data_IF_856892096162
#
_entry.id   IF_856892096162
#
_cell.length_a   1.000
_cell.length_b   1.000
_cell.length_c   1.000
_cell.angle_alpha   90.00
_cell.angle_beta   90.00
_cell.angle_gamma   90.00
#
_symmetry.space_group_name_H-M   'P 1'
#
loop_
_entity.id
_entity.type
_entity.pdbx_description
1 polymer ?
#
# COMPACT_ATOMS: atom_id res chain seq x y z
N UNK A 1 -102.26 13.19 8.15
CA UNK A 1 -101.15 13.36 9.24
C UNK A 1 -100.13 12.55 9.27
N UNK A 2 -99.13 12.09 8.71
CA UNK A 2 -97.91 11.17 8.98
C UNK A 2 -96.79 11.49 8.72
N UNK A 3 -96.00 11.97 10.09
CA UNK A 3 -94.29 12.46 9.97
C UNK A 3 -93.66 11.39 9.44
N UNK A 4 -92.93 10.88 8.10
CA UNK A 4 -92.00 10.34 8.40
C UNK A 4 -90.47 10.75 8.76
N UNK A 5 -90.17 9.53 9.45
CA UNK A 5 -88.43 9.97 9.88
C UNK A 5 -87.64 9.30 9.24
N UNK A 6 -87.38 10.35 8.37
CA UNK A 6 -85.63 10.01 7.61
C UNK A 6 -84.31 9.99 8.29
N UNK A 7 -83.72 8.25 8.47
CA UNK A 7 -82.80 8.00 9.31
C UNK A 7 -81.48 8.19 7.56
N UNK A 8 -80.74 9.10 8.34
CA UNK A 8 -79.69 9.32 7.31
C UNK A 8 -78.49 8.35 7.76
N UNK A 9 -77.94 7.38 7.30
CA UNK A 9 -77.15 6.66 7.85
C UNK A 9 -75.37 7.26 7.16
N UNK A 10 -74.76 7.65 8.43
CA UNK A 10 -73.44 8.36 7.75
C UNK A 10 -72.83 7.46 7.23
N UNK A 11 -72.09 7.15 6.14
CA UNK A 11 -70.62 6.44 6.17
C UNK A 11 -69.89 7.08 6.50
N UNK A 12 -68.93 6.81 7.33
CA UNK A 12 -67.33 6.96 7.85
C UNK A 12 -66.53 6.44 6.74
N UNK A 13 -66.06 7.36 5.76
CA UNK A 13 -65.04 6.77 5.39
C UNK A 13 -64.00 7.02 6.54
N UNK A 14 -63.11 5.45 6.95
CA UNK A 14 -61.96 5.81 7.47
C UNK A 14 -60.95 5.50 6.52
N UNK A 15 -60.15 6.76 5.87
CA UNK A 15 -58.91 6.87 5.33
C UNK A 15 -57.79 6.14 6.08
N UNK A 16 -57.33 5.12 5.82
CA UNK A 16 -56.44 4.37 6.68
C UNK A 16 -55.18 5.56 5.85
N UNK A 17 -54.13 5.92 6.43
CA UNK A 17 -52.95 6.74 5.89
C UNK A 17 -52.02 5.59 6.13
N UNK A 18 -51.72 4.90 5.19
CA UNK A 18 -50.58 3.90 5.47
C UNK A 18 -48.94 4.54 5.12
N UNK A 19 -48.48 5.28 6.34
CA UNK A 19 -47.47 5.77 6.34
C UNK A 19 -45.95 4.77 6.27
N UNK A 20 -45.86 4.70 4.99
CA UNK A 20 -44.61 3.97 4.31
C UNK A 20 -43.23 4.57 5.20
N UNK A 21 -42.67 4.06 6.45
CA UNK A 21 -41.62 4.24 6.61
C UNK A 21 -40.48 3.91 6.17
N UNK A 22 -40.18 4.70 4.82
CA UNK A 22 -38.36 4.43 4.01
C UNK A 22 -37.52 4.50 5.51
N UNK A 23 -37.18 3.50 5.90
CA UNK A 23 -35.72 3.20 6.54
C UNK A 23 -34.88 3.77 5.21
N UNK A 24 -34.54 4.85 5.11
CA UNK A 24 -33.42 5.08 4.87
C UNK A 24 -32.07 4.43 5.72
N UNK A 25 -31.52 3.30 5.17
CA UNK A 25 -30.13 2.84 5.86
C UNK A 25 -28.93 3.76 5.27
N UNK A 26 -28.91 4.97 5.71
CA UNK A 26 -27.94 5.70 5.76
C UNK A 26 -26.34 4.65 5.56
N UNK A 27 -25.82 4.39 4.43
CA UNK A 27 -24.30 3.90 4.52
C UNK A 27 -23.76 4.59 4.72
N UNK A 28 -22.84 4.43 5.72
CA UNK A 28 -22.11 5.24 6.19
C UNK A 28 -21.16 5.78 4.99
N UNK A 29 -20.91 7.13 4.64
CA UNK A 29 -20.22 7.51 3.94
C UNK A 29 -18.42 6.74 3.76
N UNK A 30 -18.59 5.72 2.26
CA UNK A 30 -17.30 5.23 2.07
C UNK A 30 -16.39 5.96 2.41
N UNK A 31 -15.56 5.98 3.15
CA UNK A 31 -14.38 7.04 3.47
C UNK A 31 -13.82 6.89 1.99
N UNK A 32 -13.40 7.89 1.15
CA UNK A 32 -12.88 7.96 0.16
C UNK A 32 -11.71 7.95 0.16
N UNK A 33 -11.09 6.52 -0.40
CA UNK A 33 -9.72 6.30 -0.57
C UNK A 33 -9.11 7.50 -1.24
N UNK A 34 -8.02 8.06 -0.23
CA UNK A 34 -7.49 9.39 -0.89
C UNK A 34 -5.82 9.26 -0.72
N UNK A 35 -5.48 8.25 -0.32
CA UNK A 35 -3.58 8.32 0.16
C UNK A 35 -2.86 7.43 -1.67
N UNK A 36 -3.14 7.93 -3.27
CA UNK A 36 -2.66 7.45 -4.11
C UNK A 36 -1.70 8.98 -3.96
N UNK A 37 -0.75 8.30 -5.05
CA UNK A 37 0.29 9.12 -5.37
C UNK A 37 0.18 9.89 -6.96
N UNK A 38 -0.47 10.77 -7.00
CA UNK A 38 -0.92 11.56 -8.47
C UNK A 38 -2.06 10.10 -9.43
N UNK A 39 -2.57 8.99 -8.99
CA UNK A 39 -3.11 8.16 -9.44
C UNK A 39 -1.88 6.94 -10.58
N UNK A 40 -0.41 7.29 -10.35
CA UNK A 40 0.34 6.82 -10.71
C UNK A 40 0.08 5.13 -10.18
N UNK A 41 0.22 4.12 -11.75
CA UNK A 41 -0.02 3.17 -11.60
C UNK A 41 0.55 2.33 -12.71
N UNK A 42 0.87 0.84 -12.33
CA UNK A 42 1.47 -0.72 -13.75
C UNK A 42 0.20 -0.38 -14.52
N UNK A 43 0.55 0.11 -15.87
CA UNK A 43 -0.26 -0.46 -17.31
C UNK A 43 -0.62 -1.65 -17.55
N UNK A 44 -2.00 -2.06 -17.65
CA UNK A 44 -2.27 -3.71 -17.74
C UNK A 44 -3.31 -3.49 -18.55
N UNK A 45 -4.22 -4.52 -19.05
CA UNK A 45 -5.02 -4.84 -19.62
C UNK A 45 -6.58 -5.28 -19.33
N UNK A 46 -6.16 -6.09 -18.17
CA UNK A 46 -7.63 -6.31 -17.83
C UNK A 46 -7.01 -6.37 -16.00
N UNK A 47 -7.73 -6.71 -14.84
CA UNK A 47 -7.76 -6.44 -13.38
C UNK A 47 -8.58 -8.01 -13.09
N UNK A 48 -8.42 -8.93 -12.02
CA UNK A 48 -6.77 -8.56 -11.43
C UNK A 48 -5.99 -9.00 -12.45
N UNK A 49 -4.33 -7.92 -12.30
CA UNK A 49 -3.42 -8.50 -12.56
C UNK A 49 -2.14 -8.90 -11.82
N UNK A 50 -1.37 -9.63 -12.44
CA UNK A 50 -0.15 -10.30 -11.34
C UNK A 50 1.21 -9.70 -11.36
N UNK A 51 1.70 -8.93 -9.95
CA UNK A 51 2.62 -8.04 -10.20
C UNK A 51 3.98 -9.13 -9.87
N UNK A 52 4.78 -9.41 -10.70
CA UNK A 52 6.06 -10.17 -10.35
C UNK A 52 6.66 -9.31 -9.06
N UNK A 53 7.08 -9.87 -7.90
CA UNK A 53 8.80 -9.18 -6.83
C UNK A 53 9.31 -10.07 -7.10
N UNK A 54 10.77 -9.62 -7.33
CA UNK A 54 11.88 -10.41 -7.68
C UNK A 54 12.57 -10.10 -5.92
N UNK A 55 13.04 -11.57 -5.79
CA UNK A 55 13.06 -11.69 -4.74
C UNK A 55 14.84 -11.87 -4.79
N UNK A 56 15.49 -11.08 -4.07
CA UNK A 56 17.10 -10.78 -3.71
C UNK A 56 17.17 -10.51 -2.52
N UNK A 57 16.43 -11.42 -1.67
CA UNK A 57 16.81 -11.18 -0.11
C UNK A 57 17.45 -12.43 0.59
N UNK A 58 17.53 -12.15 1.99
CA UNK A 58 17.98 -13.34 2.99
C UNK A 58 17.39 -14.25 3.14
N UNK A 59 17.48 -15.67 3.66
CA UNK A 59 16.34 -16.16 4.11
C UNK A 59 15.87 -15.87 5.65
N UNK A 60 16.53 -15.30 5.99
CA UNK A 60 15.65 -14.02 7.19
C UNK A 60 14.55 -12.93 7.16
N UNK A 61 14.51 -12.74 5.71
CA UNK A 61 13.23 -11.84 5.16
C UNK A 61 12.36 -12.70 4.02
N UNK A 62 12.82 -14.48 4.06
CA UNK A 62 11.63 -14.63 3.02
C UNK A 62 10.25 -14.34 3.77
N UNK A 63 10.20 -14.71 4.93
CA UNK A 63 8.76 -15.06 5.56
C UNK A 63 8.08 -13.77 5.55
N UNK A 64 8.61 -12.51 5.37
CA UNK A 64 7.96 -11.16 5.53
C UNK A 64 7.86 -10.83 3.99
N UNK A 65 8.78 -11.28 3.21
CA UNK A 65 8.27 -10.95 2.11
C UNK A 65 7.13 -11.92 1.11
N UNK A 66 6.95 -13.06 2.11
CA UNK A 66 5.74 -13.99 1.58
C UNK A 66 4.59 -13.65 2.54
N UNK A 67 4.72 -12.60 3.42
CA UNK A 67 3.57 -12.27 3.98
C UNK A 67 3.12 -10.78 3.38
N UNK A 68 3.85 -10.08 3.05
CA UNK A 68 3.41 -9.27 2.52
C UNK A 68 2.94 -9.36 0.55
N UNK A 69 3.03 -10.42 0.16
CA UNK A 69 2.94 -10.12 -1.34
C UNK A 69 2.93 -12.05 -1.95
N UNK A 70 2.49 -12.96 -0.92
CA UNK A 70 2.42 -14.50 -1.71
C UNK A 70 1.61 -15.15 -1.62
N UNK A 71 1.50 -16.15 -2.00
CA UNK A 71 0.38 -16.82 -1.76
C UNK A 71 -0.11 -17.69 -0.26
N UNK A 72 -1.09 -17.82 0.22
CA UNK A 72 -1.08 -18.25 1.59
C UNK A 72 -0.43 -19.40 1.97
N UNK A 73 0.52 -19.20 2.52
CA UNK A 73 1.60 -19.81 3.29
C UNK A 73 1.47 -19.85 4.75
N UNK A 74 0.97 -21.03 5.57
CA UNK A 74 1.14 -20.98 6.71
C UNK A 74 2.37 -20.23 7.45
N UNK A 75 2.52 -19.37 8.20
CA UNK A 75 3.50 -18.73 8.83
C UNK A 75 4.18 -19.90 9.74
N UNK A 76 5.08 -20.09 9.68
CA UNK A 76 5.90 -20.67 11.15
C UNK A 76 5.44 -20.02 12.12
N UNK A 77 4.47 -20.37 13.16
CA UNK A 77 4.23 -19.37 13.76
C UNK A 77 4.82 -18.39 14.95
N UNK A 78 4.26 -17.20 13.67
CA UNK A 78 4.96 -15.78 14.72
C UNK A 78 3.73 -15.95 15.89
N UNK A 79 4.88 -16.08 17.26
CA UNK A 79 3.86 -15.83 18.28
C UNK A 79 3.45 -14.34 18.56
N UNK A 80 3.28 -13.78 17.58
CA UNK A 80 2.31 -12.81 17.72
C UNK A 80 0.89 -12.79 17.75
N UNK A 81 0.09 -12.73 18.98
CA UNK A 81 -2.04 -13.65 18.44
C UNK A 81 -2.61 -13.10 18.24
N UNK A 82 -2.11 -11.63 16.96
CA UNK A 82 -3.17 -11.30 16.05
C UNK A 82 -2.63 -11.16 14.54
N UNK A 83 -1.65 -11.71 14.12
CA UNK A 83 -0.94 -12.12 13.00
C UNK A 83 -2.12 -13.45 12.41
N UNK A 84 -3.12 -12.91 11.88
CA UNK A 84 -3.78 -13.74 10.95
C UNK A 84 -2.82 -14.08 9.73
N UNK A 85 -2.52 -15.33 9.17
CA UNK A 85 -1.71 -15.37 7.34
C UNK A 85 -2.64 -15.22 6.59
N UNK A 86 -2.53 -13.67 5.98
CA UNK A 86 -3.29 -13.41 4.77
C UNK A 86 -2.56 -12.89 3.85
N UNK A 87 -2.57 -13.20 2.63
CA UNK A 87 -1.23 -12.38 1.48
C UNK A 87 -1.86 -11.11 1.47
N UNK A 88 -1.09 -10.10 2.16
CA UNK A 88 -1.62 -8.97 2.69
C UNK A 88 -2.00 -8.28 1.17
N UNK A 89 -0.95 -8.23 0.18
CA UNK A 89 -1.74 -7.44 -1.13
C UNK A 89 -2.42 -8.20 -1.74
N UNK A 90 -2.18 -9.42 -2.32
CA UNK A 90 -2.89 -10.55 -3.20
C UNK A 90 -4.40 -10.61 -2.56
N UNK A 91 -4.64 -9.96 -1.33
CA UNK A 91 -6.26 -9.84 -0.84
C UNK A 91 -6.69 -9.04 -1.84
N UNK A 92 -6.26 -7.69 -2.67
CA UNK A 92 -6.80 -6.86 -3.14
C UNK A 92 -7.69 -7.41 -4.95
N UNK A 93 -9.17 -7.11 -4.75
CA UNK A 93 -9.42 -7.40 -5.76
C UNK A 93 -8.89 -7.08 -7.37
N UNK A 94 -8.21 -6.30 -6.93
CA UNK A 94 -7.92 -5.60 -8.81
C UNK A 94 -5.79 -6.13 -8.65
N UNK A 95 -5.24 -6.76 -7.92
CA UNK A 95 -3.62 -6.93 -7.87
C UNK A 95 -3.27 -8.35 -7.34
N UNK A 96 -2.88 -8.84 -7.75
CA UNK A 96 -2.18 -10.36 -7.44
C UNK A 96 -0.84 -9.65 -7.24
N UNK A 97 0.08 -10.04 -6.24
CA UNK A 97 1.68 -10.81 -6.22
C UNK A 97 1.86 -12.11 -6.81
N UNK A 98 3.04 -12.16 -7.00
CA UNK A 98 3.80 -13.17 -7.18
C UNK A 98 5.37 -13.13 -7.04
N UNK A 99 5.93 -13.86 -6.23
CA UNK A 99 7.43 -13.88 -5.68
C UNK A 99 8.06 -14.91 -6.72
N UNK A 100 9.15 -14.19 -7.45
CA UNK A 100 9.84 -14.93 -8.34
C UNK A 100 11.27 -14.65 -8.33
N UNK A 101 11.88 -15.35 -8.85
CA UNK A 101 13.59 -15.41 -8.65
C UNK A 101 14.00 -13.72 -8.98
N UNK A 102 14.82 -13.38 -7.88
CA UNK A 102 15.44 -11.69 -8.08
C UNK A 102 16.32 -11.81 -9.30
N UNK A 103 16.39 -10.91 -9.74
CA UNK A 103 17.08 -10.34 -11.40
C UNK A 103 18.74 -9.19 -11.11
N UNK A 104 18.56 -9.09 -10.11
CA UNK A 104 19.90 -8.08 -9.70
C UNK A 104 20.39 -8.62 -8.07
N UNK A 105 21.34 -8.05 -7.81
CA UNK A 105 22.25 -8.62 -6.59
C UNK A 105 22.22 -7.80 -5.26
N UNK A 106 21.74 -7.79 -3.87
CA UNK A 106 21.04 -7.37 -3.33
C UNK A 106 21.44 -5.65 -2.53
N UNK A 107 23.02 -5.74 -2.55
CA UNK A 107 23.50 -4.12 -2.20
C UNK A 107 23.28 -3.80 -3.26
N UNK A 108 23.12 -4.00 -5.00
CA UNK A 108 22.88 -2.60 -5.50
C UNK A 108 21.45 -2.61 -6.10
N UNK A 109 20.60 -3.46 -5.85
CA UNK A 109 19.22 -3.42 -5.81
C UNK A 109 19.18 -2.58 -7.18
N UNK A 110 19.18 -2.91 -8.42
CA UNK A 110 18.93 -2.49 -9.85
C UNK A 110 17.24 -3.04 -9.99
N UNK A 111 16.89 -2.07 -10.42
CA UNK A 111 15.32 -2.01 -11.14
C UNK A 111 15.49 -3.20 -11.97
N UNK A 112 14.41 -4.17 -12.62
CA UNK A 112 14.26 -4.80 -13.59
C UNK A 112 12.79 -4.24 -14.21
N UNK A 113 12.77 -4.01 -15.66
CA UNK A 113 11.64 -3.61 -16.71
C UNK A 113 10.52 -4.71 -15.95
N UNK A 114 9.49 -4.02 -15.56
CA UNK A 114 7.96 -4.87 -15.54
C UNK A 114 7.78 -5.57 -14.26
N UNK A 115 8.54 -5.12 -13.24
CA UNK A 115 8.19 -5.89 -11.74
C UNK A 115 9.19 -4.88 -11.04
N UNK A 116 8.73 -5.31 -9.40
CA UNK A 116 9.84 -4.99 -8.52
C UNK A 116 10.81 -5.82 -8.12
N UNK A 117 12.25 -5.28 -8.00
CA UNK A 117 12.81 -6.02 -7.13
C UNK A 117 13.20 -5.47 -5.76
N UNK A 118 12.63 -6.69 -5.19
CA UNK A 118 13.12 -6.57 -3.66
C UNK A 118 14.13 -7.02 -2.83
N UNK A 119 15.02 -6.62 -2.01
CA UNK A 119 16.34 -6.29 -1.76
C UNK A 119 16.09 -6.05 -0.17
N UNK A 120 17.03 -6.73 0.66
CA UNK A 120 18.19 -6.41 2.22
C UNK A 120 19.42 -6.52 1.78
N UNK A 121 20.07 -5.77 2.05
CA UNK A 121 21.74 -5.34 2.47
C UNK A 121 21.99 -4.60 4.18
N UNK A 122 23.25 -4.66 4.40
CA UNK A 122 23.62 -3.33 5.06
C UNK A 122 23.94 -2.45 4.52
N UNK A 123 23.21 -1.22 4.37
CA UNK A 123 23.55 -0.37 3.13
C UNK A 123 24.01 0.73 4.44
N UNK A 124 24.05 0.31 5.61
CA UNK A 124 25.29 1.77 6.43
C UNK A 124 24.34 1.91 7.74
N UNK A 125 24.91 2.83 8.38
CA UNK A 125 23.84 3.60 9.52
C UNK A 125 23.37 4.62 8.75
N UNK A 126 22.93 5.09 7.85
CA UNK A 126 22.43 6.16 6.81
C UNK A 126 21.41 6.96 6.92
N UNK A 127 20.74 6.70 8.01
CA UNK A 127 19.19 7.51 8.38
C UNK A 127 18.20 6.82 7.63
N UNK A 128 17.77 5.83 7.65
CA UNK A 128 16.37 4.97 6.78
C UNK A 128 16.50 3.85 6.71
N UNK A 129 15.33 2.93 7.32
CA UNK A 129 14.98 1.40 7.76
C UNK A 129 14.79 0.80 5.82
N UNK A 130 13.69 1.32 5.28
CA UNK A 130 13.18 1.42 4.11
C UNK A 130 13.28 1.99 2.75
N UNK A 131 13.37 2.01 1.61
CA UNK A 131 12.84 2.66 0.89
C UNK A 131 12.03 1.81 -0.49
N UNK A 132 11.20 2.82 -0.81
CA UNK A 132 10.40 2.29 -2.12
C UNK A 132 10.67 3.34 -2.87
N UNK A 133 11.29 2.82 -4.32
CA UNK A 133 11.66 3.76 -5.79
C UNK A 133 10.93 2.79 -6.93
N UNK A 134 9.89 3.76 -7.51
CA UNK A 134 8.76 3.65 -8.92
C UNK A 134 9.92 4.43 -9.43
N UNK A 135 9.79 3.97 -11.22
CA UNK A 135 10.24 4.75 -12.39
C UNK A 135 8.93 5.19 -13.11
N UNK A 136 8.83 6.14 -13.83
CA UNK A 136 7.62 6.39 -14.41
C UNK A 136 7.84 6.35 -16.14
N UNK A 137 7.38 6.50 -16.98
CA UNK A 137 6.97 6.84 -18.10
C UNK A 137 5.68 7.44 -18.47
N UNK A 138 5.76 8.83 -18.29
CA UNK A 138 4.19 9.52 -17.96
C UNK A 138 3.87 8.96 -16.87
N UNK A 139 2.52 8.37 -16.97
CA UNK A 139 1.80 8.53 -15.36
C UNK A 139 1.95 6.82 -15.10
N UNK A 140 2.81 5.70 -15.92
CA UNK A 140 2.63 4.64 -15.77
C UNK A 140 4.22 4.00 -14.97
N UNK A 141 3.73 3.52 -14.27
CA UNK A 141 4.96 2.53 -13.64
C UNK A 141 5.56 1.69 -14.66
N UNK A 142 7.22 1.67 -14.72
CA UNK A 142 7.78 0.46 -15.51
C UNK A 142 8.62 -0.36 -15.04
N UNK A 143 8.98 -0.03 -13.53
CA UNK A 143 9.82 -0.73 -12.93
C UNK A 143 10.21 -0.45 -11.31
N UNK A 144 10.17 -0.90 -10.39
CA UNK A 144 10.34 -0.36 -8.74
C UNK A 144 11.72 -1.15 -8.42
N UNK A 145 11.77 -0.63 -6.87
CA UNK A 145 12.62 -1.53 -6.35
C UNK A 145 12.42 -1.47 -5.10
N UNK A 146 12.07 -1.81 -3.89
CA UNK A 146 11.88 -1.99 -2.65
C UNK A 146 13.43 -2.08 -1.64
N UNK A 147 13.70 -1.76 -0.74
CA UNK A 147 15.04 -1.50 -0.15
C UNK A 147 14.71 -2.10 1.18
N UNK A 148 15.07 -2.85 2.33
CA UNK A 148 15.11 -3.07 3.48
C UNK A 148 16.52 -2.70 4.06
N UNK A 149 17.49 -1.89 5.28
CA UNK A 149 18.56 -1.69 5.47
C UNK A 149 18.61 -2.55 6.95
N UNK A 150 19.38 -3.82 6.50
CA UNK A 150 19.89 -4.85 7.86
C UNK A 150 20.84 -3.82 8.26
N UNK A 151 21.48 -2.82 8.26
CA UNK A 151 22.33 -1.76 9.61
C UNK A 151 21.08 -1.94 10.32
N UNK A 152 20.53 -1.31 10.39
CA UNK A 152 19.12 -1.37 11.60
C UNK A 152 18.33 -2.46 11.86
N UNK A 153 17.72 -3.01 10.85
CA UNK A 153 17.48 -4.41 10.93
C UNK A 153 17.90 -5.41 12.00
N UNK A 154 18.94 -5.18 12.41
CA UNK A 154 20.14 -5.96 13.25
C UNK A 154 20.42 -5.39 14.15
N UNK A 155 19.77 -4.36 14.98
CA UNK A 155 20.11 -3.28 15.97
C UNK A 155 18.87 -4.15 16.81
N UNK A 156 18.58 -3.83 18.20
CA UNK A 156 18.14 -4.44 19.09
C UNK A 156 16.48 -3.23 19.47
N UNK A 157 16.47 -2.15 18.43
CA UNK A 157 15.33 -1.51 18.27
C UNK A 157 14.96 -2.12 17.13
N UNK A 158 15.23 -2.18 16.37
CA UNK A 158 14.27 -3.27 14.66
C UNK A 158 14.73 -4.26 14.44
N UNK A 159 15.09 -4.75 15.05
CA UNK A 159 15.38 -6.62 15.09
C UNK A 159 13.94 -7.05 15.81
N UNK A 160 12.64 -6.37 15.55
CA UNK A 160 11.34 -7.23 15.72
C UNK A 160 10.52 -7.69 14.55
N UNK A 161 9.70 -8.80 14.43
CA UNK A 161 9.14 -9.33 13.88
C UNK A 161 8.21 -7.85 13.33
N UNK A 162 7.27 -7.10 14.46
CA UNK A 162 6.64 -5.85 13.59
C UNK A 162 7.33 -5.02 12.61
N UNK A 163 8.22 -5.18 12.90
CA UNK A 163 9.03 -3.92 12.62
C UNK A 163 9.54 -4.66 11.15
N UNK A 164 9.54 -5.55 11.09
CA UNK A 164 9.83 -6.09 9.67
C UNK A 164 8.69 -6.09 8.77
N UNK A 165 7.32 -6.44 9.41
CA UNK A 165 6.40 -6.67 8.86
C UNK A 165 5.82 -5.23 8.17
N UNK A 166 5.50 -4.35 8.99
CA UNK A 166 5.52 -2.69 8.81
C UNK A 166 6.12 -2.31 7.34
N UNK A 167 7.60 -2.69 7.22
CA UNK A 167 8.65 -1.18 7.08
C UNK A 167 8.21 -2.32 5.20
N UNK A 168 8.14 -3.88 5.54
CA UNK A 168 8.58 -4.75 4.02
C UNK A 168 6.50 -4.50 3.41
N UNK A 169 5.74 -4.40 4.38
CA UNK A 169 4.67 -4.11 3.57
C UNK A 169 4.74 -2.42 2.89
N UNK A 170 4.68 -1.81 3.44
CA UNK A 170 4.62 -0.08 3.69
C UNK A 170 5.59 -0.12 1.82
N UNK A 171 7.00 -0.88 2.19
CA UNK A 171 7.81 0.00 0.65
C UNK A 171 7.19 -0.99 -0.63
N UNK A 172 6.87 -2.67 -0.11
CA UNK A 172 5.99 -2.91 -1.66
C UNK A 172 4.99 -2.00 -1.67
N UNK A 173 3.83 -1.83 -0.76
CA UNK A 173 2.86 -0.86 -1.04
C UNK A 173 2.99 0.13 -1.43
N UNK A 174 4.13 1.04 -1.27
CA UNK A 174 4.84 2.12 -2.54
C UNK A 174 5.03 1.54 -3.76
N UNK A 175 5.10 0.71 -3.81
CA UNK A 175 5.27 0.60 -5.45
C UNK A 175 3.93 -0.16 -6.34
N UNK A 176 3.17 0.10 -5.44
CA UNK A 176 1.58 -0.14 -6.21
C UNK A 176 1.07 1.76 -6.61
N UNK A 177 1.95 2.60 -6.11
CA UNK A 177 0.99 3.91 -6.39
C UNK A 177 0.54 4.08 -5.19
N UNK A 178 0.41 3.55 -3.77
CA UNK A 178 -0.09 3.99 -2.73
C UNK A 178 1.02 4.90 -2.10
N UNK A 179 0.31 5.90 -1.26
CA UNK A 179 0.50 7.00 -0.59
C UNK A 179 0.54 6.56 0.80
N UNK A 180 1.11 7.40 2.13
CA UNK A 180 0.74 6.71 3.36
C UNK A 180 -0.67 7.86 3.67
N UNK A 181 -1.89 6.43 4.69
CA UNK A 181 -2.64 6.85 4.78
C UNK A 181 -2.58 8.02 6.25
N UNK A 182 -1.67 7.77 6.55
CA UNK A 182 -1.47 8.91 7.81
C UNK A 182 0.16 8.94 7.83
N UNK A 183 1.04 10.39 7.88
CA UNK A 183 2.06 10.47 8.33
C UNK A 183 2.55 10.89 9.36
N UNK A 184 1.65 10.94 10.88
CA UNK A 184 1.30 11.13 11.82
C UNK A 184 2.41 10.10 12.72
N UNK A 185 3.35 10.20 13.38
CA UNK A 185 4.02 9.11 14.03
C UNK A 185 3.51 8.14 15.18
N UNK A 186 3.02 9.57 15.76
CA UNK A 186 2.59 9.45 17.29
C UNK A 186 0.73 9.35 16.98
N UNK A 187 0.11 9.12 16.71
CA UNK A 187 -1.35 8.97 16.08
C UNK A 187 -2.02 7.48 16.98
N UNK A 188 -2.94 7.04 17.03
CA UNK A 188 -3.02 5.60 17.39
C UNK A 188 -2.88 5.11 16.08
N UNK A 189 -2.71 3.89 16.11
CA UNK A 189 -2.52 2.64 14.91
C UNK A 189 -3.88 2.60 14.09
N UNK A 190 -3.81 3.20 12.99
CA UNK A 190 -5.02 2.54 11.69
C UNK A 190 -5.31 1.64 11.16
N UNK A 191 -4.50 0.11 11.41
CA UNK A 191 -4.44 -0.98 11.37
C UNK A 191 -4.08 -1.14 9.91
N UNK A 192 -3.05 -0.38 9.80
CA UNK A 192 -2.69 -0.61 8.15
C UNK A 192 -1.01 -0.22 7.83
N UNK A 193 -0.24 -1.12 7.17
CA UNK A 193 1.35 -0.35 7.36
C UNK A 193 1.09 0.51 6.27
N UNK A 194 0.40 1.24 5.59
CA UNK A 194 0.46 2.62 4.75
C UNK A 194 0.03 3.47 6.11
N UNK A 195 -0.56 3.27 7.12
CA UNK A 195 -0.16 4.31 8.25
C UNK A 195 1.40 4.44 8.75
N UNK A 196 2.00 5.59 9.24
CA UNK A 196 3.04 5.80 10.00
C UNK A 196 3.61 5.57 11.37
N UNK A 197 4.24 4.62 11.89
CA UNK A 197 3.98 4.71 13.02
C UNK A 197 5.62 4.18 13.94
N UNK A 198 5.41 4.87 15.00
CA UNK A 198 6.75 4.27 16.19
C UNK A 198 6.35 2.78 16.89
N UNK A 199 5.54 2.30 16.70
CA UNK A 199 4.58 1.07 17.36
C UNK A 199 3.84 0.10 16.38
N UNK A 200 5.10 -0.11 15.62
CA UNK A 200 3.96 -1.10 14.88
C UNK A 200 3.04 -2.57 15.03
N UNK A 201 3.32 -3.50 16.22
CA UNK A 201 2.75 -4.08 16.49
C UNK A 201 1.37 -4.11 17.85
N UNK A 202 1.03 -2.43 17.77
CA UNK A 202 0.41 -1.67 18.72
C UNK A 202 -0.44 -2.06 20.03
N UNK A 203 -1.28 -2.84 20.44
CA UNK A 203 -1.37 -3.30 21.88
C UNK A 203 -1.05 -4.31 22.08
N UNK A 204 -0.02 -4.69 21.42
CA UNK A 204 0.46 -6.16 22.08
C UNK A 204 1.88 -5.26 22.76
N UNK A 205 2.81 -4.77 22.42
CA UNK A 205 3.52 -3.83 23.28
C UNK A 205 3.51 -2.64 23.12
N UNK A 206 2.59 -2.06 22.56
CA UNK A 206 2.55 -0.81 22.30
C UNK A 206 1.93 0.32 23.87
N UNK A 207 1.17 1.35 23.21
CA UNK A 207 0.80 2.84 24.32
C UNK A 207 -0.50 2.17 24.82
N UNK A 208 -1.26 1.59 23.89
CA UNK A 208 -2.37 0.98 24.28
C UNK A 208 -2.68 -0.30 24.55
N UNK A 209 -3.59 -0.75 24.82
CA UNK A 209 -3.85 -2.75 24.91
C UNK A 209 -5.12 -2.80 23.54
N UNK A 210 -5.68 -1.64 22.97
CA UNK A 210 -6.39 -1.54 22.25
C UNK A 210 -5.78 -1.23 20.59
N UNK A 211 -4.62 -0.93 20.67
CA UNK A 211 -4.43 -0.25 19.37
C UNK A 211 -4.44 -1.81 18.53
N UNK A 212 -4.45 -1.01 16.91
CA UNK A 212 -4.57 -1.60 16.05
C UNK A 212 -2.81 -2.40 15.77
N UNK A 213 -2.47 -3.41 15.18
CA UNK A 213 -1.18 -4.05 14.30
C UNK A 213 -1.07 -2.89 13.16
N UNK A 214 0.12 -2.24 13.02
CA UNK A 214 0.37 -1.48 11.95
C UNK A 214 0.93 -2.70 11.02
N UNK A 215 0.78 -3.90 10.67
CA UNK A 215 1.86 -4.76 10.24
C UNK A 215 1.15 -5.19 8.60
N UNK A 216 0.12 -5.40 8.35
CA UNK A 216 -0.64 -5.40 7.09
C UNK A 216 -1.76 -4.57 6.08
N UNK A 217 -1.73 -4.52 5.37
CA UNK A 217 -2.96 -3.60 4.42
C UNK A 217 -3.92 -3.71 5.59
N UNK A 218 -4.96 -2.32 4.94
CA UNK A 218 -6.44 -2.61 5.60
C UNK A 218 -7.64 -2.58 4.41
N UNK A 219 -8.72 -2.39 4.69
CA UNK A 219 -9.28 -2.17 3.37
C UNK A 219 -9.16 -1.02 3.00
N UNK A 220 -9.30 -0.12 3.56
CA UNK A 220 -8.73 1.61 2.97
C UNK A 220 -7.82 1.47 1.62
N UNK A 221 -6.99 0.53 2.02
CA UNK A 221 -6.04 0.34 1.27
C UNK A 221 -6.12 -0.41 0.06
N UNK A 222 -6.98 -1.42 -0.01
CA UNK A 222 -7.35 -1.94 -1.08
C UNK A 222 -8.04 -1.14 -1.83
N UNK A 223 -9.28 -0.56 -0.87
CA UNK A 223 -10.27 0.24 -2.05
C UNK A 223 -9.79 1.25 -2.49
N UNK A 224 -8.45 2.21 -1.70
CA UNK A 224 -7.35 3.00 -2.73
C UNK A 224 -6.98 1.95 -4.17
N UNK A 225 -6.01 1.08 -3.90
CA UNK A 225 -5.84 0.09 -5.20
C UNK A 225 -7.15 -0.17 -5.99
N UNK A 226 -7.99 -0.47 -5.93
CA UNK A 226 -9.57 -0.44 -6.23
C UNK A 226 -9.93 0.89 -7.45
N UNK A 227 -9.83 1.86 -6.67
CA UNK A 227 -9.30 3.59 -7.32
C UNK A 227 -8.56 3.47 -8.15
N UNK A 228 -7.22 3.35 -7.65
CA UNK A 228 -6.12 3.69 -8.70
C UNK A 228 -6.30 2.62 -10.16
N UNK A 229 -6.82 1.67 -9.82
CA UNK A 229 -7.05 0.40 -11.15
C UNK A 229 -8.28 0.39 -11.59
N UNK A 230 -8.72 1.48 -11.49
CA UNK A 230 -10.34 1.21 -11.92
C UNK A 230 -10.63 1.46 -13.58
N UNK A 231 -9.89 2.15 -14.07
CA UNK A 231 -9.58 2.07 -16.08
C UNK A 231 -8.32 0.61 -15.96
N UNK A 232 -8.75 0.47 -17.39
CA UNK A 232 -7.70 -0.53 -17.98
C UNK A 232 -6.87 0.39 -19.14
N UNK A 233 -5.62 -0.22 -19.55
CA UNK A 233 -4.39 0.58 -20.21
C UNK A 233 -4.89 -0.24 -21.43
N UNK A 234 -4.50 0.02 -22.80
CA UNK A 234 -4.38 -0.08 -24.21
C UNK A 234 -2.82 -1.24 -24.22
N UNK A 235 -2.48 -1.06 -22.92
CA UNK A 235 -0.91 -1.81 -23.29
C UNK A 235 -0.30 -2.00 -21.90
N UNK A 236 0.45 -3.09 -21.75
CA UNK A 236 0.88 -3.25 -20.27
C UNK A 236 2.43 -3.09 -19.94
N UNK A 237 2.42 -2.74 -18.94
CA UNK A 237 4.02 -2.34 -18.28
C UNK A 237 3.90 -3.85 -17.33
N UNK A 238 3.42 -4.12 -16.58
CA UNK A 238 3.67 -5.30 -15.73
C UNK A 238 4.19 -6.66 -16.44
N UNK A 239 5.24 -7.08 -16.33
CA UNK A 239 5.75 -8.65 -17.00
C UNK A 239 6.86 -7.89 -18.40
N UNK A 240 6.44 -6.98 -18.44
CA UNK A 240 6.98 -6.68 -19.80
C UNK A 240 8.71 -6.25 -19.58
N UNK A 241 9.44 -6.93 -20.58
CA UNK A 241 11.01 -6.54 -20.57
C UNK A 241 11.20 -5.43 -21.06
N UNK A 242 10.37 -5.04 -22.08
CA UNK A 242 10.47 -3.70 -22.97
C UNK A 242 10.28 -2.52 -22.12
N UNK A 243 8.92 -2.38 -21.27
CA UNK A 243 8.55 -1.54 -20.29
C UNK A 243 9.52 -0.11 -20.24
N UNK A 244 10.40 -0.45 -19.48
CA UNK A 244 11.58 0.24 -19.07
C UNK A 244 12.58 0.88 -20.35
N UNK A 245 12.17 0.76 -21.46
CA UNK A 245 13.11 1.17 -22.85
C UNK A 245 12.26 2.63 -23.17
N UNK A 246 11.31 3.08 -22.71
CA UNK A 246 10.83 4.52 -22.61
C UNK A 246 11.92 5.30 -22.04
N UNK A 247 12.41 4.90 -20.75
CA UNK A 247 13.13 5.63 -19.99
C UNK A 247 15.14 6.07 -20.65
N UNK A 248 15.07 7.57 -20.44
CA UNK A 248 16.76 7.70 -20.58
C UNK A 248 17.56 6.91 -19.82
N UNK A 249 18.66 6.46 -20.69
CA UNK A 249 19.81 5.69 -20.11
C UNK A 249 20.55 6.23 -18.54
N UNK A 250 20.02 7.47 -18.37
CA UNK A 250 20.10 7.93 -17.20
C UNK A 250 19.31 7.44 -15.87
N UNK A 251 18.03 7.34 -16.69
CA UNK A 251 17.30 6.93 -15.34
C UNK A 251 17.58 4.87 -15.60
N UNK A 252 17.93 4.43 -16.56
CA UNK A 252 17.53 3.16 -16.63
C UNK A 252 18.96 2.46 -15.78
N UNK A 253 20.29 3.38 -16.01
CA UNK A 253 21.81 2.52 -15.17
C UNK A 253 22.22 3.38 -14.43
N UNK A 254 21.04 4.06 -13.42
CA UNK A 254 22.04 5.36 -12.67
C UNK A 254 21.68 3.73 -11.66
N UNK A 255 22.74 4.05 -10.40
CA UNK A 255 22.31 3.73 -8.74
C UNK A 255 21.94 4.92 -7.92
N UNK A 256 20.63 4.62 -7.94
CA UNK A 256 20.04 5.68 -6.92
C UNK A 256 19.59 5.22 -5.30
N UNK A 257 21.03 4.80 -4.52
CA UNK A 257 21.15 4.22 -3.38
C UNK A 257 21.32 5.05 -2.27
N UNK A 258 21.54 6.63 -2.53
CA UNK A 258 22.46 7.67 -1.91
C UNK A 258 21.14 8.94 -1.85
N UNK A 259 21.28 9.61 -1.18
CA UNK A 259 20.16 11.15 -0.96
C UNK A 259 20.46 12.08 -1.98
N UNK A 260 21.82 12.14 -2.15
CA UNK A 260 21.88 13.02 -3.13
C UNK A 260 21.63 12.85 -5.16
N UNK A 261 20.88 11.47 -5.05
CA UNK A 261 20.87 10.70 -6.37
C UNK A 261 19.16 10.63 -6.54
N UNK A 262 18.38 11.12 -5.32
CA UNK A 262 16.73 11.08 -5.35
C UNK A 262 16.40 12.42 -5.74
N UNK A 263 16.94 13.29 -6.23
CA UNK A 263 16.41 14.76 -6.46
C UNK A 263 16.23 15.41 -5.69
N UNK A 264 15.04 16.03 -5.98
CA UNK A 264 14.89 16.83 -5.32
C UNK A 264 13.28 16.29 -4.25
N UNK A 265 13.88 17.14 -2.60
CA UNK A 265 12.58 16.53 -1.78
C UNK A 265 11.34 17.02 -2.09
N UNK A 266 10.45 16.44 -2.01
CA UNK A 266 9.01 17.18 -2.33
C UNK A 266 8.10 16.85 -1.06
N UNK A 267 7.95 16.00 -0.08
CA UNK A 267 7.24 15.91 0.93
C UNK A 267 8.42 15.42 2.18
N UNK A 268 8.06 15.87 3.71
CA UNK A 268 8.86 15.84 4.68
C UNK A 268 7.75 15.23 5.55
N UNK A 269 7.56 14.64 6.49
CA UNK A 269 6.69 15.04 7.58
C UNK A 269 7.11 15.71 8.96
N UNK A 270 6.47 16.02 9.67
CA UNK A 270 6.55 17.39 10.44
C UNK A 270 7.92 16.46 11.81
N UNK A 271 7.86 15.58 11.62
CA UNK A 271 9.13 14.99 12.75
C UNK A 271 10.32 14.16 11.26
N UNK A 272 10.61 15.05 10.03
CA UNK A 272 11.64 14.26 9.75
C UNK A 272 11.35 12.70 9.29
N UNK A 273 10.35 11.60 9.70
CA UNK A 273 10.87 10.34 9.68
C UNK A 273 10.08 9.96 8.14
N UNK A 274 9.55 10.80 7.86
CA UNK A 274 9.26 10.18 5.67
C UNK A 274 9.06 10.91 5.39
N UNK A 275 9.97 10.69 4.36
CA UNK A 275 10.91 11.80 3.18
C UNK A 275 10.13 10.88 1.57
N UNK A 276 9.66 12.29 0.77
CA UNK A 276 9.08 12.08 -0.51
C UNK A 276 10.31 12.77 -1.29
N UNK A 277 10.78 11.97 -2.52
CA UNK A 277 11.61 12.84 -3.41
C UNK A 277 11.26 12.11 -4.73
N UNK A 278 11.50 13.67 -5.72
CA UNK A 278 11.19 13.40 -7.25
C UNK A 278 12.59 13.80 -7.68
N UNK A 279 13.04 12.57 -8.82
CA UNK A 279 13.95 13.11 -9.94
C UNK A 279 13.65 13.00 -11.68
N UNK A 280 13.64 13.89 -12.14
CA UNK A 280 12.89 14.31 -13.14
C UNK A 280 14.36 13.93 -14.22
N UNK A 281 13.86 13.28 -15.34
CA UNK A 281 14.68 13.45 -16.07
C UNK A 281 14.67 13.63 -17.87
N UNK A 282 13.71 14.28 -17.56
CA UNK A 282 12.65 15.02 -18.67
C UNK A 282 11.89 13.99 -19.73
N UNK A 283 10.87 14.49 -20.74
CA UNK A 283 9.94 13.58 -21.50
C UNK A 283 9.15 12.65 -20.70
N UNK A 284 8.81 12.99 -19.47
CA UNK A 284 7.84 12.69 -18.67
C UNK A 284 8.76 11.50 -17.72
N UNK A 285 10.15 11.20 -18.22
CA UNK A 285 10.29 10.14 -17.18
C UNK A 285 11.09 10.81 -16.12
N UNK A 286 10.04 9.71 -15.21
CA UNK A 286 10.49 10.22 -13.20
C UNK A 286 11.16 8.94 -12.35
N UNK A 287 11.81 9.12 -11.52
CA UNK A 287 12.32 8.62 -10.19
C UNK A 287 11.22 9.35 -9.10
N UNK A 288 10.95 8.54 -8.43
CA UNK A 288 10.12 8.85 -7.07
C UNK A 288 10.50 7.63 -5.94
N UNK A 289 11.15 8.34 -4.90
CA UNK A 289 11.57 7.58 -3.68
C UNK A 289 11.04 8.16 -2.47
N UNK A 290 10.31 6.96 -1.91
CA UNK A 290 9.78 6.87 -0.41
C UNK A 290 10.60 6.45 0.44
N UNK A 291 10.41 7.24 1.67
CA UNK A 291 12.25 7.10 2.78
C UNK A 291 11.27 7.02 3.99
N UNK A 292 11.58 5.90 4.64
CA UNK A 292 11.35 5.60 6.16
C UNK A 292 12.26 5.22 6.80
N UNK A 293 12.48 6.71 7.56
CA UNK A 293 13.71 6.48 8.39
C UNK A 293 14.09 5.97 9.33
N UNK A 294 14.97 5.95 10.02
CA UNK A 294 15.20 5.50 11.58
C UNK A 294 15.54 6.11 12.21
N UNK A 295 14.37 6.11 13.45
CA UNK A 295 14.58 6.70 14.39
C UNK A 295 15.71 6.89 15.74
#
# INVERSE_FOLDING_TARGET
MSMTRMWLVGVAVVVSTLVALLAFVAFPPTAQANHSWNGYHWARKSNPFTLPLGDNMTAAWDSYLAAASGPAQPYPADPSPTFTSTNDWSDSSVLDTTIVAGGTTRKRCRPTSGRVEVCNYTYGTNGWLGLAQIWLSGSHIVQGTTKVNDSYFNTATYNQPAWRHLVMCQEVGHTFGLDHQNETKTNANLGTCMDYTNDPDGGAGGASATDLTNEQPNQHDYDQLASIYTHTDLRTTVGSTSAASALPPAANRGSFNSRAKWGRKLRESRDGQLELFVRDFGSGAKLFTWVIAAS
#
